data_IF_114772695751
#
_entry.id   IF_114772695751
#
_cell.length_a   1.000
_cell.length_b   1.000
_cell.length_c   1.000
_cell.angle_alpha   90.00
_cell.angle_beta   90.00
_cell.angle_gamma   90.00
#
_symmetry.space_group_name_H-M   'P 1'
#
loop_
_entity.id
_entity.type
_entity.pdbx_description
1 polymer ?
#
# COMPACT_ATOMS: atom_id res chain seq x y z
N UNK A 1 12.29 -5.30 -17.24
CA UNK A 1 11.87 -6.59 -16.79
C UNK A 1 12.44 -7.52 -16.30
N UNK A 2 13.18 -7.24 -14.94
CA UNK A 2 14.92 -8.36 -14.43
C UNK A 2 14.17 -9.49 -13.90
N UNK A 3 13.19 -9.67 -13.32
CA UNK A 3 13.17 -10.88 -12.72
C UNK A 3 13.23 -12.15 -13.92
N UNK A 4 12.10 -11.40 -14.83
CA UNK A 4 11.86 -12.39 -16.21
C UNK A 4 12.49 -12.89 -16.71
N UNK A 5 13.82 -12.07 -17.31
CA UNK A 5 14.99 -12.92 -17.67
C UNK A 5 16.31 -13.32 -17.15
N UNK A 6 16.51 -13.18 -15.67
CA UNK A 6 17.23 -13.87 -14.81
C UNK A 6 16.09 -15.50 -14.10
N UNK A 7 15.04 -15.29 -14.29
CA UNK A 7 14.48 -16.64 -13.44
C UNK A 7 13.30 -16.84 -14.29
N UNK A 8 13.42 -17.44 -15.37
CA UNK A 8 11.97 -17.46 -16.56
C UNK A 8 11.09 -19.26 -16.01
N UNK A 9 12.06 -19.83 -15.30
CA UNK A 9 11.10 -21.01 -14.96
C UNK A 9 10.39 -20.86 -13.36
N UNK A 10 10.64 -19.55 -13.01
CA UNK A 10 9.47 -18.86 -12.00
C UNK A 10 8.49 -18.10 -12.21
N UNK A 11 8.55 -17.65 -13.36
CA UNK A 11 7.61 -16.56 -13.66
C UNK A 11 6.08 -17.23 -14.50
N UNK A 12 6.56 -18.38 -14.54
CA UNK A 12 4.97 -19.17 -15.04
C UNK A 12 4.52 -19.57 -14.14
N UNK A 13 5.17 -20.28 -13.14
CA UNK A 13 4.32 -20.76 -11.91
C UNK A 13 3.53 -18.95 -11.02
N UNK A 14 4.12 -18.58 -10.88
CA UNK A 14 3.82 -16.85 -10.13
C UNK A 14 3.24 -16.68 -10.85
N UNK A 15 2.47 -16.14 -12.76
CA UNK A 15 1.85 -15.63 -13.12
C UNK A 15 0.82 -16.23 -12.96
N UNK A 16 0.53 -18.06 -13.09
CA UNK A 16 -0.57 -19.08 -12.87
C UNK A 16 -0.97 -18.84 -11.25
N UNK A 17 -0.31 -18.05 -10.62
CA UNK A 17 -0.53 -18.21 -9.24
C UNK A 17 -1.26 -17.32 -8.71
N UNK A 18 -1.44 -16.09 -9.62
CA UNK A 18 -1.74 -14.91 -9.25
C UNK A 18 -3.20 -14.55 -10.42
N UNK A 19 -3.33 -15.69 -11.42
CA UNK A 19 -4.60 -15.78 -12.19
C UNK A 19 -5.65 -16.59 -11.74
N UNK A 20 -5.39 -17.26 -10.11
CA UNK A 20 -6.23 -17.91 -9.33
C UNK A 20 -6.79 -17.49 -8.69
N UNK A 21 -6.57 -15.98 -8.28
CA UNK A 21 -7.02 -15.06 -7.46
C UNK A 21 -8.39 -15.20 -8.01
N UNK A 22 -9.54 -14.59 -6.87
CA UNK A 22 -10.83 -14.93 -7.40
C UNK A 22 -11.39 -14.06 -6.31
N UNK A 23 -12.50 -13.14 -6.41
CA UNK A 23 -12.98 -12.00 -5.40
C UNK A 23 -13.67 -12.69 -4.28
N UNK A 24 -13.93 -14.44 -3.95
CA UNK A 24 -14.30 -15.57 -2.91
C UNK A 24 -13.05 -15.99 -2.52
N UNK A 25 -11.71 -15.48 -3.28
CA UNK A 25 -10.67 -16.08 -2.40
C UNK A 25 -10.37 -14.93 -1.01
N UNK A 26 -9.83 -16.10 0.39
CA UNK A 26 -9.68 -15.37 1.51
C UNK A 26 -8.44 -14.30 1.33
N UNK A 27 -9.04 -13.00 2.08
CA UNK A 27 -8.03 -11.52 2.01
C UNK A 27 -6.81 -12.00 1.80
N UNK A 28 -6.54 -12.30 3.14
CA UNK A 28 -5.11 -12.89 3.81
C UNK A 28 -3.92 -13.86 2.70
N UNK A 29 -4.89 -14.80 2.35
CA UNK A 29 -4.57 -15.83 1.00
C UNK A 29 -4.16 -14.70 -0.35
N UNK A 30 -5.39 -13.86 -0.52
CA UNK A 30 -5.00 -13.22 -1.84
C UNK A 30 -4.07 -12.08 -1.58
N UNK A 31 -3.70 -11.30 -0.42
CA UNK A 31 -2.85 -10.44 -0.05
C UNK A 31 -1.13 -11.35 0.19
N UNK A 32 -1.15 -12.34 -0.19
CA UNK A 32 0.20 -13.22 0.20
C UNK A 32 0.57 -13.47 -0.81
N UNK A 33 -0.37 -14.20 -2.09
CA UNK A 33 -0.15 -14.12 -3.11
C UNK A 33 0.25 -12.81 -4.15
N UNK A 34 -0.48 -11.85 -3.71
CA UNK A 34 -0.12 -10.24 -4.13
C UNK A 34 1.66 -9.70 -3.67
N UNK A 35 1.65 -10.67 -2.75
CA UNK A 35 3.21 -10.03 -2.57
C UNK A 35 3.97 -10.51 -2.84
N UNK A 36 3.69 -11.93 -3.21
CA UNK A 36 4.72 -13.11 -4.32
C UNK A 36 4.74 -11.55 -5.86
N UNK A 37 3.79 -12.08 -6.20
CA UNK A 37 3.22 -11.61 -7.82
C UNK A 37 4.07 -9.89 -7.32
N UNK A 38 3.74 -9.20 -6.92
CA UNK A 38 4.35 -7.57 -7.07
C UNK A 38 5.83 -7.73 -6.65
N UNK A 39 6.51 -9.08 -6.15
CA UNK A 39 8.28 -8.70 -6.33
C UNK A 39 8.52 -9.00 -7.28
N UNK A 40 7.65 -10.01 -8.15
CA UNK A 40 8.26 -10.78 -9.38
C UNK A 40 8.12 -9.29 -10.11
N UNK A 41 7.82 -8.05 -10.00
CA UNK A 41 7.10 -7.29 -10.73
C UNK A 41 6.10 -7.71 -11.63
N UNK A 42 4.95 -8.44 -11.74
CA UNK A 42 3.28 -8.45 -11.46
C UNK A 42 2.61 -7.39 -11.47
N UNK A 43 1.85 -6.61 -11.97
CA UNK A 43 1.24 -5.92 -11.65
C UNK A 43 -0.25 -6.09 -10.83
N UNK A 44 -0.67 -5.82 -9.43
CA UNK A 44 -1.51 -6.58 -8.80
C UNK A 44 -2.46 -5.27 -8.44
N UNK A 45 -3.86 -6.20 -8.43
CA UNK A 45 -5.20 -4.90 -7.95
C UNK A 45 -4.77 -4.14 -6.93
N UNK A 46 -4.67 -4.90 -5.67
CA UNK A 46 -4.29 -4.34 -4.83
C UNK A 46 -2.27 -4.59 -4.69
N UNK A 47 -1.91 -3.49 -3.97
CA UNK A 47 -0.56 -2.91 -3.75
C UNK A 47 -0.46 -3.61 -1.73
N UNK A 48 0.10 -5.04 -1.72
CA UNK A 48 0.30 -5.31 -0.66
C UNK A 48 1.17 -4.71 -0.28
N UNK A 49 2.18 -3.80 -0.19
CA UNK A 49 2.98 -2.92 0.69
C UNK A 49 2.66 -1.60 1.08
N UNK A 50 1.78 -0.97 -0.02
CA UNK A 50 0.97 -0.15 0.30
C UNK A 50 -0.31 -0.27 1.33
N UNK A 51 -0.92 -1.91 1.43
CA UNK A 51 -1.52 -2.00 2.64
C UNK A 51 -0.68 -2.17 3.98
N UNK A 52 -0.10 -2.93 3.69
CA UNK A 52 0.78 -2.92 4.99
C UNK A 52 1.62 -1.08 5.45
N UNK A 53 1.70 -0.60 4.69
CA UNK A 53 2.03 0.66 5.36
C UNK A 53 0.81 1.33 5.93
N UNK A 54 0.05 1.74 5.28
CA UNK A 54 -1.50 1.76 5.84
C UNK A 54 -1.99 1.39 6.59
N UNK A 55 -2.13 0.27 7.13
CA UNK A 55 -2.30 -0.39 8.22
C UNK A 55 -1.68 0.06 9.65
N UNK A 56 -0.10 0.39 9.21
CA UNK A 56 0.69 0.70 10.36
C UNK A 56 0.64 2.47 10.54
N UNK A 57 -0.22 3.27 9.35
CA UNK A 57 -1.00 4.54 9.91
C UNK A 57 -1.91 4.46 10.88
N UNK A 58 -1.67 3.58 11.66
CA UNK A 58 -2.90 3.73 12.80
C UNK A 58 -2.38 4.45 14.05
N UNK A 59 -0.59 4.59 13.55
CA UNK A 59 0.12 4.84 14.75
C UNK A 59 0.95 6.59 14.19
N UNK A 60 0.32 6.81 13.17
CA UNK A 60 1.26 7.94 12.26
C UNK A 60 0.57 9.02 11.93
N UNK A 61 -0.66 9.60 12.34
CA UNK A 61 -1.06 10.84 12.01
C UNK A 61 -0.73 11.94 13.79
N UNK A 62 -0.14 11.08 14.67
CA UNK A 62 0.24 11.70 15.55
C UNK A 62 1.33 11.34 15.49
N UNK A 63 2.68 11.17 14.77
CA UNK A 63 4.12 11.04 14.55
C UNK A 63 4.62 11.43 13.05
N UNK A 64 3.78 11.62 12.27
CA UNK A 64 3.93 12.88 11.09
C UNK A 64 4.79 14.08 11.44
N UNK A 65 4.57 14.42 12.46
CA UNK A 65 5.26 16.04 12.66
C UNK A 65 6.56 15.82 13.38
N UNK A 66 7.17 14.46 13.71
CA UNK A 66 8.16 14.44 14.88
C UNK A 66 9.25 13.51 14.50
N UNK A 67 9.28 12.39 13.63
CA UNK A 67 10.98 11.86 13.52
C UNK A 67 10.56 10.89 12.01
N UNK A 68 10.99 10.88 11.15
CA UNK A 68 11.81 10.31 9.98
C UNK A 68 13.38 10.01 10.28
N UNK A 69 13.68 9.49 11.61
CA UNK A 69 15.18 8.80 11.71
C UNK A 69 14.31 7.59 12.09
N UNK A 70 15.16 6.76 11.22
CA UNK A 70 15.50 5.30 11.12
C UNK A 70 14.74 4.37 10.72
N UNK A 71 15.50 4.05 9.16
CA UNK A 71 15.40 2.81 8.62
C UNK A 71 16.18 1.93 9.25
N UNK A 72 15.61 0.42 9.82
CA UNK A 72 15.97 -0.27 10.53
C UNK A 72 16.53 -1.24 9.22
N UNK A 73 17.28 -1.53 8.79
CA UNK A 73 18.02 -2.09 8.01
C UNK A 73 18.95 -2.91 8.78
N UNK A 74 19.77 -3.97 9.24
CA UNK A 74 20.57 -4.66 10.24
C UNK A 74 20.52 -4.17 12.17
N UNK A 75 20.47 -4.88 12.53
CA UNK A 75 21.24 -5.78 13.68
C UNK A 75 20.19 -6.51 14.48
N UNK A 76 19.80 -7.69 14.70
CA UNK A 76 19.68 -8.84 15.09
C UNK A 76 19.85 -8.34 17.05
N UNK A 77 19.07 -7.95 17.79
CA UNK A 77 19.01 -8.40 19.32
C UNK A 77 17.28 -7.89 19.75
N UNK A 78 17.25 -8.47 21.05
CA UNK A 78 16.07 -9.22 21.65
C UNK A 78 14.94 -8.79 22.00
N UNK A 79 13.61 -9.42 21.81
CA UNK A 79 12.41 -9.36 22.60
C UNK A 79 12.46 -9.11 24.25
N UNK A 80 12.32 -7.59 24.27
CA UNK A 80 11.89 -6.78 25.79
C UNK A 80 10.85 -5.72 25.13
N UNK A 81 9.85 -5.96 26.35
CA UNK A 81 8.81 -5.72 25.85
C UNK A 81 8.47 -3.89 25.60
N UNK A 82 7.89 -3.53 24.74
CA UNK A 82 7.37 -2.33 24.81
C UNK A 82 5.94 -2.19 25.54
N UNK A 83 5.62 -1.43 26.54
CA UNK A 83 4.20 -1.48 26.84
C UNK A 83 3.09 -0.88 26.35
N UNK A 84 1.54 -1.57 26.36
CA UNK A 84 0.87 -0.93 25.60
C UNK A 84 0.65 0.06 26.36
N UNK A 85 0.80 0.75 26.14
CA UNK A 85 0.39 2.37 26.23
C UNK A 85 -1.40 2.31 25.20
N UNK A 86 -2.21 2.39 25.79
CA UNK A 86 -3.59 2.47 25.91
C UNK A 86 -3.67 3.57 24.76
N UNK A 87 -3.62 2.96 23.01
CA UNK A 87 -4.02 3.51 21.73
C UNK A 87 -5.78 3.11 22.16
N UNK A 88 -6.44 3.99 22.65
CA UNK A 88 -7.83 3.97 22.80
C UNK A 88 -8.14 4.14 21.00
N UNK A 89 -8.36 3.07 20.11
CA UNK A 89 -8.50 2.65 19.06
C UNK A 89 -9.59 3.76 18.30
N UNK A 90 -9.64 4.40 17.60
CA UNK A 90 -10.73 4.83 16.56
C UNK A 90 -11.46 3.31 16.36
N UNK A 91 -13.08 3.46 16.35
CA UNK A 91 -13.40 2.22 15.85
C UNK A 91 -13.10 2.09 14.57
N UNK A 92 -13.22 0.49 13.95
CA UNK A 92 -13.07 0.20 12.98
C UNK A 92 -14.06 0.91 11.82
N UNK A 93 -15.31 0.96 12.25
CA UNK A 93 -16.35 2.09 11.64
C UNK A 93 -15.71 3.56 11.34
N UNK A 94 -14.73 3.80 12.13
CA UNK A 94 -15.41 5.22 11.96
C UNK A 94 -13.32 5.50 10.94
N UNK A 95 -12.41 4.45 10.82
CA UNK A 95 -11.46 4.51 9.85
C UNK A 95 -12.01 3.92 8.84
N UNK A 96 -13.07 3.51 8.54
CA UNK A 96 -14.15 3.24 7.41
C UNK A 96 -14.64 4.65 6.74
N UNK A 97 -15.46 5.08 7.75
CA UNK A 97 -15.99 6.96 7.29
C UNK A 97 -14.83 7.56 6.98
N UNK A 98 -13.82 7.82 7.46
CA UNK A 98 -12.26 8.47 6.87
C UNK A 98 -12.14 8.15 5.75
N UNK A 99 -11.86 7.53 5.55
CA UNK A 99 -11.66 6.44 4.04
C UNK A 99 -12.72 6.81 3.32
N UNK A 100 -13.79 6.76 3.03
CA UNK A 100 -15.09 6.96 2.43
C UNK A 100 -14.45 8.70 2.37
N UNK A 101 -14.59 9.46 3.00
CA UNK A 101 -14.57 10.67 2.91
C UNK A 101 -13.21 11.39 1.89
N UNK A 102 -12.38 10.66 2.37
CA UNK A 102 -10.73 11.58 1.37
C UNK A 102 -11.30 11.09 0.67
N UNK A 103 -12.07 10.40 -0.26
CA UNK A 103 -12.49 9.87 -1.46
C UNK A 103 -13.42 10.74 -1.70
N UNK A 104 -14.95 11.17 -1.55
CA UNK A 104 -15.35 12.31 -1.62
C UNK A 104 -14.99 13.39 -1.77
N UNK A 105 -13.48 14.02 -0.96
CA UNK A 105 -12.64 14.90 -0.59
C UNK A 105 -11.85 15.16 -2.19
N UNK A 106 -11.44 14.30 -2.35
CA UNK A 106 -10.91 13.87 -3.49
C UNK A 106 -11.51 14.65 -4.83
N UNK A 107 -12.80 13.85 -4.71
CA UNK A 107 -13.91 14.25 -6.05
C UNK A 107 -14.18 15.45 -6.30
N UNK A 108 -14.32 16.15 -5.07
CA UNK A 108 -15.11 17.52 -4.54
C UNK A 108 -13.57 18.48 -5.51
N UNK A 109 -12.72 18.13 -4.88
CA UNK A 109 -11.76 19.25 -4.85
C UNK A 109 -10.72 19.14 -6.49
N UNK A 110 -11.07 18.21 -7.28
CA UNK A 110 -10.86 18.09 -8.74
C UNK A 110 -11.48 18.91 -9.77
N UNK A 111 -12.00 19.86 -9.48
CA UNK A 111 -12.55 21.14 -10.49
C UNK A 111 -11.10 22.39 -9.87
N UNK A 112 -11.55 22.48 -8.96
CA UNK A 112 -10.13 23.45 -8.06
C UNK A 112 -8.68 23.10 -8.82
N UNK A 113 -8.35 21.92 -8.88
CA UNK A 113 -6.99 21.24 -9.10
C UNK A 113 -7.56 21.38 -10.78
N UNK A 114 -7.91 21.20 -11.35
CA UNK A 114 -8.32 21.50 -13.14
C UNK A 114 -8.05 23.12 -13.49
N UNK A 115 -8.05 24.07 -12.15
CA UNK A 115 -8.95 25.74 -12.33
C UNK A 115 -6.37 25.79 -12.44
N UNK A 116 -6.12 25.25 -11.69
CA UNK A 116 -4.50 25.64 -11.75
C UNK A 116 -3.70 25.70 -13.21
N UNK A 117 -2.96 26.47 -13.24
CA UNK A 117 -2.31 26.77 -14.54
C UNK A 117 -1.13 25.91 -14.83
N UNK A 118 -0.87 25.10 -13.80
CA UNK A 118 0.35 23.78 -14.20
C UNK A 118 -0.40 22.68 -14.29
N UNK A 119 -1.74 22.21 -14.44
CA UNK A 119 -2.31 21.07 -14.19
C UNK A 119 -2.59 21.09 -16.09
N UNK A 120 -1.95 21.59 -16.46
CA UNK A 120 -2.24 21.47 -18.11
C UNK A 120 -1.65 20.21 -18.97
N UNK A 121 -2.22 19.69 -19.39
CA UNK A 121 -2.30 17.53 -19.90
C UNK A 121 -1.10 18.50 -21.17
N UNK A 122 -0.08 17.67 -21.16
CA UNK A 122 1.05 17.86 -22.10
C UNK A 122 1.10 16.39 -23.27
N UNK A 123 0.62 16.22 -24.12
CA UNK A 123 0.61 15.09 -24.92
C UNK A 123 1.90 14.68 -24.85
N UNK A 124 3.53 15.62 -24.61
CA UNK A 124 4.42 15.07 -25.31
C UNK A 124 4.99 14.14 -24.03
N UNK A 125 4.50 14.35 -22.71
CA UNK A 125 4.83 13.58 -21.36
C UNK A 125 3.84 12.75 -21.41
N UNK A 126 2.53 12.39 -22.18
CA UNK A 126 1.48 11.43 -21.67
C UNK A 126 1.01 11.44 -20.00
N UNK A 127 0.91 12.86 -19.79
CA UNK A 127 0.53 13.22 -18.31
C UNK A 127 0.28 15.50 -18.78
#
# INVERSE_FOLDING_TARGET
QVFSQHCPFLMGPIECLADVVTPDTDIQVTLSIFELASAAGIPCEVDPALVTALAGNRTGLGVALGTWEGCPCHAGAPVTGLSPGSAEGSSPEEDYKVSCLLLVFVAVSLPLLAADPASVYNPELDG
#
